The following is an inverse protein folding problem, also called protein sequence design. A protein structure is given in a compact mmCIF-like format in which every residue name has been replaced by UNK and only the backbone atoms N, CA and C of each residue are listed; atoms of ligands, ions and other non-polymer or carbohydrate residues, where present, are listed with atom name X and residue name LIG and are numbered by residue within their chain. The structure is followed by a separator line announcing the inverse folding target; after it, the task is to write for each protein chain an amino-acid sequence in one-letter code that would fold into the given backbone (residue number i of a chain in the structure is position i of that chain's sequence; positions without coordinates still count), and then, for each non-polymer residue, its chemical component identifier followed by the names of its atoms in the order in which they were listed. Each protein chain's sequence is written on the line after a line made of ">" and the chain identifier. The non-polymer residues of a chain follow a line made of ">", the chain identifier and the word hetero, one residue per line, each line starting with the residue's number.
data_IF_915420398008
#
_entry.id   IF_915420398008
#
_cell.length_a   1.000
_cell.length_b   1.000
_cell.length_c   1.000
_cell.angle_alpha   90.00
_cell.angle_beta   90.00
_cell.angle_gamma   90.00
#
_symmetry.space_group_name_H-M   'P 1'
#
loop_
_entity.id
_entity.type
_entity.pdbx_description
1 polymer ?
#
# COMPACT_ATOMS: atom_id res chain seq x y z
N UNK A 1 -6.18 -15.71 4.16
CA UNK A 1 -6.71 -14.28 3.62
C UNK A 1 -5.63 -13.85 2.71
N UNK A 2 -5.37 -14.09 1.47
CA UNK A 2 -4.92 -13.33 0.23
C UNK A 2 -4.59 -11.74 0.87
N UNK A 3 -3.13 -11.23 0.15
CA UNK A 3 -2.97 -9.76 0.11
C UNK A 3 -4.13 -9.11 -0.26
N UNK A 4 -4.32 -9.40 -1.90
CA UNK A 4 -5.28 -9.21 -2.65
C UNK A 4 -6.45 -8.57 -1.73
N UNK A 5 -6.79 -10.10 -1.47
CA UNK A 5 -8.23 -9.48 -1.22
C UNK A 5 -8.30 -8.75 0.18
N UNK A 6 -7.59 -8.68 1.04
CA UNK A 6 -7.37 -8.05 2.47
C UNK A 6 -7.37 -6.68 1.98
N UNK A 7 -6.50 -6.08 1.17
CA UNK A 7 -6.55 -5.04 0.30
C UNK A 7 -7.60 -4.22 -0.45
N UNK A 8 -8.60 -5.52 -1.32
CA UNK A 8 -9.71 -4.98 -1.66
C UNK A 8 -10.91 -4.79 -0.68
N UNK A 9 -10.65 -5.57 0.50
CA UNK A 9 -11.63 -5.57 1.42
C UNK A 9 -11.59 -3.86 2.07
N UNK A 10 -10.43 -3.20 2.51
CA UNK A 10 -9.99 -2.57 2.65
C UNK A 10 -10.42 -1.11 1.86
N UNK A 11 -10.00 -1.03 0.85
CA UNK A 11 -10.26 0.06 -0.42
C UNK A 11 -11.95 -0.06 -0.30
N UNK A 12 -12.86 -0.88 -0.34
CA UNK A 12 -13.80 -1.00 -0.85
C UNK A 12 -14.70 -0.23 0.20
N UNK A 13 -14.13 -0.29 1.70
CA UNK A 13 -14.36 0.68 2.84
C UNK A 13 -13.88 1.65 3.33
N UNK A 14 -12.59 2.12 2.13
CA UNK A 14 -12.33 3.54 2.72
C UNK A 14 -12.19 4.31 1.18
N UNK A 15 -12.36 3.69 -0.01
CA UNK A 15 -11.78 4.58 -0.93
C UNK A 15 -12.72 4.60 -1.96
N UNK A 16 -13.33 5.97 -2.50
CA UNK A 16 -14.52 5.85 -3.45
C UNK A 16 -13.76 6.21 -5.10
N UNK A 17 -12.91 7.04 -4.92
CA UNK A 17 -12.65 7.71 -5.96
C UNK A 17 -10.63 8.16 -5.83
N UNK A 18 -9.49 8.40 -6.79
CA UNK A 18 -9.05 8.80 -6.50
C UNK A 18 -8.20 9.86 -5.47
N UNK A 19 -9.03 10.72 -5.47
CA UNK A 19 -9.11 11.80 -3.98
C UNK A 19 -8.56 11.33 -2.96
N UNK A 20 -9.65 10.03 -2.44
CA UNK A 20 -9.23 9.95 -1.11
C UNK A 20 -8.17 8.59 -1.10
N UNK A 21 -7.16 8.64 -2.30
CA UNK A 21 -5.64 8.06 -1.82
C UNK A 21 -4.75 9.16 -1.37
N UNK A 22 -4.83 10.13 -0.20
CA UNK A 22 -3.89 10.75 0.75
C UNK A 22 -3.77 10.28 2.18
N UNK A 23 -2.70 10.53 2.57
CA UNK A 23 -2.21 9.93 3.94
C UNK A 23 -3.37 10.81 5.13
N UNK A 24 -4.06 11.78 4.95
CA UNK A 24 -4.65 12.41 5.78
C UNK A 24 -6.39 11.56 5.60
N UNK A 25 -6.77 11.18 4.68
CA UNK A 25 -8.25 10.87 4.37
C UNK A 25 -8.22 9.14 4.83
N UNK A 26 -6.76 8.32 4.64
CA UNK A 26 -6.47 7.28 5.13
C UNK A 26 -5.83 6.68 6.66
N UNK A 27 -5.30 7.85 6.92
CA UNK A 27 -5.35 7.59 8.47
C UNK A 27 -6.22 8.20 9.33
N UNK A 28 -7.20 8.55 9.00
CA UNK A 28 -9.05 8.71 9.55
C UNK A 28 -8.92 7.56 9.50
N UNK A 29 -9.41 6.86 8.21
CA UNK A 29 -10.31 5.65 8.19
C UNK A 29 -9.38 4.70 8.54
N UNK A 30 -8.66 4.33 9.07
CA UNK A 30 -7.48 3.02 9.61
C UNK A 30 -7.66 3.28 11.11
N UNK A 31 -7.74 5.14 11.43
CA UNK A 31 -7.86 5.03 13.02
C UNK A 31 -5.94 4.95 13.34
N UNK A 32 -5.08 5.54 12.78
CA UNK A 32 -3.56 5.55 12.79
C UNK A 32 -3.11 6.91 13.06
N UNK A 33 -2.32 7.10 13.97
CA UNK A 33 -1.52 8.36 14.00
C UNK A 33 -0.66 8.64 13.26
N UNK A 34 -0.14 9.69 12.74
CA UNK A 34 1.09 10.11 11.62
C UNK A 34 2.21 10.60 12.73
N UNK A 35 3.45 10.28 12.56
CA UNK A 35 4.24 10.95 13.38
C UNK A 35 5.28 11.94 12.27
N UNK A 36 5.21 12.55 11.64
CA UNK A 36 6.28 13.09 10.78
C UNK A 36 7.57 13.43 11.22
N UNK A 37 8.80 12.82 10.74
CA UNK A 37 9.99 12.96 11.58
C UNK A 37 10.98 13.08 10.17
N UNK A 38 12.34 13.48 10.63
CA UNK A 38 13.30 13.46 9.98
C UNK A 38 13.96 12.47 9.50
N UNK A 39 14.08 11.30 10.50
CA UNK A 39 15.15 10.06 10.55
C UNK A 39 14.70 8.83 10.09
N UNK A 40 13.33 8.23 10.02
CA UNK A 40 12.58 7.09 9.57
C UNK A 40 11.06 6.94 9.32
N UNK A 41 10.57 6.01 8.26
CA UNK A 41 9.37 5.70 8.18
C UNK A 41 9.43 3.84 8.96
N UNK A 42 8.36 4.00 9.89
CA UNK A 42 7.88 3.09 10.79
C UNK A 42 6.80 2.62 10.86
N UNK A 43 6.18 1.64 11.75
CA UNK A 43 4.95 1.19 12.28
C UNK A 43 5.57 0.64 13.54
N UNK A 44 4.56 1.56 14.61
CA UNK A 44 4.78 0.76 15.95
C UNK A 44 3.12 0.93 16.56
N UNK A 45 3.17 0.07 17.22
CA UNK A 45 1.77 -0.30 18.14
C UNK A 45 1.94 0.42 19.63
N UNK A 46 1.16 1.07 20.01
CA UNK A 46 1.90 1.91 21.95
C UNK A 46 0.73 2.16 22.55
N UNK A 47 0.16 1.68 23.66
CA UNK A 47 -0.49 1.47 24.60
C UNK A 47 -2.02 1.07 23.69
N UNK A 48 -2.32 0.56 22.84
CA UNK A 48 -3.73 -0.12 21.89
C UNK A 48 -3.79 1.10 20.82
N UNK A 49 -2.68 1.79 20.40
CA UNK A 49 -2.81 3.02 19.37
C UNK A 49 -1.73 2.89 18.79
N UNK A 50 -2.13 2.46 17.02
CA UNK A 50 -1.42 2.62 16.03
C UNK A 50 -0.62 3.41 15.60
N UNK A 51 0.58 3.49 15.04
CA UNK A 51 1.13 5.16 14.66
C UNK A 51 2.21 4.59 13.24
N UNK A 52 2.32 5.66 12.60
CA UNK A 52 2.83 5.21 11.49
C UNK A 52 3.94 6.35 11.24
N UNK A 53 5.73 6.38 11.73
CA UNK A 53 5.99 7.36 11.10
C UNK A 53 6.42 7.79 9.76
N UNK A 54 6.39 8.57 9.81
CA UNK A 54 7.19 8.92 8.39
C UNK A 54 7.97 10.19 8.12
N UNK A 55 9.26 9.82 6.99
CA UNK A 55 10.27 10.62 6.89
C UNK A 55 10.07 11.56 6.40
N UNK A 56 10.05 12.58 6.34
CA UNK A 56 10.10 13.82 5.71
C UNK A 56 10.39 13.89 4.22
N UNK A 57 9.82 13.97 3.05
CA UNK A 57 9.79 13.87 1.60
C UNK A 57 9.01 14.49 0.47
N UNK A 58 8.97 14.08 -0.60
CA UNK A 58 8.24 15.05 -1.57
C UNK A 58 6.69 13.73 -1.04
N UNK A 59 5.60 14.41 -1.42
CA UNK A 59 4.54 13.87 -1.25
C UNK A 59 3.69 12.69 -1.54
N UNK A 60 4.60 12.19 -2.70
CA UNK A 60 4.33 10.74 -3.32
C UNK A 60 5.36 10.18 -2.89
N UNK A 61 6.30 10.58 -2.51
CA UNK A 61 7.04 9.60 -1.80
C UNK A 61 6.56 9.09 -0.15
N UNK A 62 6.27 10.02 0.24
CA UNK A 62 5.45 9.72 1.85
C UNK A 62 4.73 9.11 1.78
N UNK A 63 3.61 9.09 0.53
CA UNK A 63 2.16 8.26 0.22
C UNK A 63 2.87 6.60 0.39
N UNK A 64 3.35 6.62 -0.88
CA UNK A 64 4.12 5.09 -0.73
C UNK A 64 4.54 4.51 0.50
N UNK A 65 5.27 5.22 1.50
CA UNK A 65 5.79 5.25 2.45
C UNK A 65 4.59 4.73 3.74
N UNK A 66 3.67 5.58 3.76
CA UNK A 66 2.30 5.22 4.68
C UNK A 66 1.73 3.84 3.99
N UNK A 67 1.44 3.46 2.78
CA UNK A 67 1.14 2.49 2.34
C UNK A 67 1.38 1.48 2.72
N UNK A 68 3.04 1.41 2.51
CA UNK A 68 4.06 -0.08 3.05
C UNK A 68 4.17 0.10 4.11
N UNK A 69 3.94 1.10 5.26
CA UNK A 69 3.94 0.64 7.04
C UNK A 69 2.30 0.13 6.84
N UNK A 70 1.08 0.55 6.32
CA UNK A 70 0.21 0.43 6.47
C UNK A 70 0.07 -1.38 6.35
N UNK A 71 0.58 -1.67 5.19
CA UNK A 71 0.97 -3.00 5.04
C UNK A 71 1.30 -4.11 6.28
N UNK A 72 2.10 -3.38 7.02
CA UNK A 72 3.19 -4.17 8.18
C UNK A 72 1.87 -4.02 9.49
N UNK A 73 1.05 -2.90 9.50
CA UNK A 73 0.03 -2.81 10.29
C UNK A 73 -1.23 -3.63 10.08
N UNK A 74 -1.44 -3.72 9.14
CA UNK A 74 -2.64 -4.78 8.67
C UNK A 74 -2.52 -6.13 8.69
N UNK A 75 -0.88 -6.39 8.36
CA UNK A 75 -0.57 -7.83 8.01
C UNK A 75 0.55 -8.14 9.31
N UNK A 76 1.08 -7.60 10.40
CA UNK A 76 2.04 -8.04 10.74
C UNK A 76 2.23 -7.43 12.52
N UNK A 77 0.59 -6.75 12.79
CA UNK A 77 0.89 -5.66 13.79
C UNK A 77 1.21 -6.67 15.30
N UNK A 78 1.21 -7.92 15.23
CA UNK A 78 1.37 -8.56 16.73
C UNK A 78 2.98 -9.53 16.60
N UNK A 79 3.59 -9.39 15.17
CA UNK A 79 4.52 -10.17 15.03
C UNK A 79 6.28 -9.83 14.50
N UNK A 80 6.47 -8.64 15.16
CA UNK A 80 7.09 -7.61 14.82
C UNK A 80 8.42 -7.96 15.64
N UNK A 81 8.12 -8.42 16.86
CA UNK A 81 9.17 -8.45 18.03
C UNK A 81 9.95 -10.06 17.67
N UNK A 82 11.23 -9.76 17.83
CA UNK A 82 12.29 -11.09 18.02
C UNK A 82 12.24 -12.06 16.42
N UNK A 83 11.66 -11.50 15.63
CA UNK A 83 11.40 -12.14 13.89
C UNK A 83 12.96 -12.68 13.47
N UNK A 84 13.22 -14.07 12.85
CA UNK A 84 14.52 -14.03 12.16
C UNK A 84 14.56 -13.09 11.15
N UNK A 85 16.01 -12.62 10.71
CA UNK A 85 15.98 -12.03 9.37
C UNK A 85 15.59 -13.00 8.11
N UNK A 86 14.98 -13.77 7.77
CA UNK A 86 14.09 -14.20 6.96
C UNK A 86 13.09 -14.20 6.79
N UNK A 87 12.42 -14.02 8.05
CA UNK A 87 10.76 -13.56 8.28
C UNK A 87 11.15 -12.06 7.67
N UNK A 88 11.85 -11.16 8.47
CA UNK A 88 11.95 -9.76 8.13
C UNK A 88 11.53 -9.77 6.71
N UNK A 89 12.52 -10.07 5.69
CA UNK A 89 11.91 -9.88 4.51
C UNK A 89 11.59 -10.81 3.65
N UNK A 90 10.51 -11.64 4.35
CA UNK A 90 9.24 -11.55 3.97
C UNK A 90 8.54 -10.75 4.10
N UNK A 91 8.20 -10.26 5.41
CA UNK A 91 7.50 -9.25 5.96
C UNK A 91 7.22 -8.00 5.34
N UNK A 92 8.73 -7.79 4.96
CA UNK A 92 8.91 -6.79 3.70
C UNK A 92 8.52 -7.07 2.49
N UNK A 93 8.39 -7.69 1.56
CA UNK A 93 7.97 -8.16 0.47
C UNK A 93 6.57 -8.31 0.71
N UNK A 94 5.90 -8.69 1.67
CA UNK A 94 4.38 -8.75 1.90
C UNK A 94 4.05 -6.97 2.17
N UNK A 95 4.67 -6.66 2.60
CA UNK A 95 4.33 -5.00 3.23
C UNK A 95 4.35 -4.52 1.56
N UNK A 96 5.45 -4.44 1.00
CA UNK A 96 5.89 -4.13 -0.65
C UNK A 96 4.73 -4.38 -1.01
N UNK A 97 4.05 -5.66 -1.52
CA UNK A 97 2.82 -6.20 -2.31
C UNK A 97 1.86 -5.18 -1.67
N UNK A 98 1.39 -5.32 -0.77
CA UNK A 98 0.14 -4.49 0.12
C UNK A 98 0.13 -2.84 -0.42
N UNK A 99 1.40 -2.67 0.10
CA UNK A 99 1.28 -0.85 -0.70
C UNK A 99 1.38 -0.31 -1.80
N UNK A 100 1.45 -1.43 -2.92
CA UNK A 100 1.13 -1.65 -4.30
C UNK A 100 0.05 -1.45 -4.46
N UNK A 101 -0.88 -2.46 -4.00
CA UNK A 101 -2.16 -2.47 -3.88
C UNK A 101 -2.96 -1.56 -3.63
N UNK A 102 -2.53 -0.39 -2.72
CA UNK A 102 -3.31 0.28 -2.04
C UNK A 102 -3.21 1.48 -2.59
N UNK A 103 -1.67 1.76 -3.00
CA UNK A 103 -1.40 2.85 -4.25
C UNK A 103 -2.63 3.26 -5.23
N UNK A 104 -2.30 1.55 -5.74
CA UNK A 104 -3.38 1.61 -7.15
C UNK A 104 -4.35 0.41 -7.43
N UNK A 105 -4.98 1.05 -6.35
CA UNK A 105 -6.24 -0.11 -6.05
C UNK A 105 -6.67 -0.59 -7.12
N UNK A 106 -7.08 -1.74 -7.89
CA UNK A 106 -7.78 -3.06 -8.68
C UNK A 106 -8.76 -1.98 -8.89
N UNK A 107 -9.54 -1.71 -8.43
CA UNK A 107 -11.27 -1.28 -8.73
C UNK A 107 -11.08 -0.14 -9.58
N UNK A 108 -10.29 0.99 -8.78
CA UNK A 108 -9.40 2.38 -9.42
C UNK A 108 -9.40 2.46 -11.43
N UNK A 109 -8.54 1.02 -11.19
CA UNK A 109 -7.61 0.49 -12.52
C UNK A 109 -8.69 0.08 -13.44
N UNK A 110 -9.44 -1.12 -12.83
CA UNK A 110 -10.23 -1.58 -14.16
C UNK A 110 -11.67 -0.47 -14.06
N UNK A 111 -11.97 0.35 -13.25
CA UNK A 111 -13.17 1.10 -13.57
C UNK A 111 -12.31 2.30 -14.90
N UNK A 112 -11.32 2.49 -15.02
CA UNK A 112 -10.74 3.70 -15.87
C UNK A 112 -9.62 3.42 -16.80
N UNK A 113 -9.84 1.69 -16.55
CA UNK A 113 -8.84 1.10 -17.77
C UNK A 113 -7.61 1.23 -18.10
N UNK A 114 -6.95 1.64 -16.35
CA UNK A 114 -5.03 2.15 -16.58
C UNK A 114 -4.66 0.74 -16.69
N UNK A 115 -4.61 0.27 -18.26
CA UNK A 115 -3.73 -1.51 -18.67
C UNK A 115 -2.39 -0.75 -18.39
N UNK A 116 -1.59 0.34 -19.26
CA UNK A 116 -0.33 1.25 -19.34
C UNK A 116 0.59 1.77 -18.27
N UNK A 117 1.77 1.47 -18.17
CA UNK A 117 2.41 2.06 -17.48
C UNK A 117 2.30 3.39 -17.09
N UNK A 118 2.23 3.84 -18.14
CA UNK A 118 1.27 5.39 -18.44
C UNK A 118 0.26 6.06 -17.85
N UNK A 119 -0.77 5.08 -17.91
CA UNK A 119 -1.61 5.52 -17.41
C UNK A 119 -1.50 5.25 -16.01
N UNK A 120 -1.22 4.69 -15.11
CA UNK A 120 -0.68 4.52 -14.26
C UNK A 120 -0.03 5.97 -13.35
N UNK A 121 0.78 6.17 -14.16
CA UNK A 121 1.78 7.49 -13.84
C UNK A 121 0.87 8.60 -13.51
N UNK A 122 0.34 8.87 -14.67
CA UNK A 122 -0.94 9.85 -14.76
C UNK A 122 -1.86 10.60 -13.98
N UNK A 123 -2.33 8.80 -13.74
CA UNK A 123 -3.87 8.84 -12.89
C UNK A 123 -3.17 8.70 -11.38
N UNK A 124 -2.58 8.35 -11.30
CA UNK A 124 -1.94 7.52 -9.65
C UNK A 124 -0.66 8.61 -8.97
N UNK A 125 0.18 9.15 -9.99
CA UNK A 125 1.24 10.22 -9.72
C UNK A 125 2.49 9.40 -9.27
N UNK A 126 2.70 7.98 -9.24
CA UNK A 126 3.84 7.18 -9.58
C UNK A 126 4.78 7.63 -10.12
N UNK A 127 5.72 7.12 -9.93
CA UNK A 127 7.01 6.68 -10.56
C UNK A 127 6.86 5.26 -11.65
N UNK A 128 7.90 5.62 -12.97
CA UNK A 128 7.66 4.22 -13.76
C UNK A 128 7.86 2.87 -12.96
N UNK A 129 9.09 2.76 -12.62
CA UNK A 129 9.32 1.94 -11.84
C UNK A 129 8.33 1.12 -10.93
N UNK A 130 7.30 2.21 -10.13
CA UNK A 130 6.35 1.65 -9.12
C UNK A 130 5.18 1.30 -10.06
N UNK A 131 4.80 1.73 -11.29
CA UNK A 131 4.38 1.72 -11.89
C UNK A 131 4.07 0.33 -12.68
N UNK A 132 5.20 0.22 -13.28
CA UNK A 132 5.55 -1.00 -14.12
C UNK A 132 5.68 -2.30 -13.12
N UNK A 133 6.08 -2.30 -11.68
CA UNK A 133 5.80 -3.76 -10.86
C UNK A 133 3.75 -3.72 -10.65
N UNK A 134 3.52 -2.51 -10.42
CA UNK A 134 1.93 -2.70 -10.52
C UNK A 134 1.15 -3.25 -11.84
N UNK A 135 1.74 -2.79 -13.16
CA UNK A 135 1.53 -3.56 -14.16
C UNK A 135 1.74 -5.12 -14.12
N UNK A 136 2.94 -5.62 -13.62
CA UNK A 136 3.46 -6.96 -13.50
C UNK A 136 2.34 -8.05 -12.63
N UNK A 137 1.89 -6.98 -11.57
CA UNK A 137 1.10 -7.53 -10.63
C UNK A 137 -0.10 -8.15 -11.38
N UNK A 138 -0.92 -7.28 -12.01
CA UNK A 138 -1.95 -7.42 -13.27
C UNK A 138 -2.03 -8.66 -13.86
N UNK A 139 -0.71 -8.71 -14.55
CA UNK A 139 -0.59 -9.70 -15.52
C UNK A 139 -0.09 -10.96 -15.16
N UNK A 140 0.26 -10.92 -13.78
CA UNK A 140 0.78 -12.51 -13.07
C UNK A 140 -1.03 -12.55 -12.57
N UNK A 141 -1.70 -11.63 -12.21
CA UNK A 141 -2.82 -11.88 -11.20
C UNK A 141 -4.29 -12.47 -12.56
N UNK A 142 -3.88 -11.90 -13.93
CA UNK A 142 -5.06 -12.47 -14.74
C UNK A 142 -4.84 -13.95 -15.72
N UNK A 143 -3.10 -14.41 -15.36
CA UNK A 143 -2.93 -15.67 -15.58
C UNK A 143 -3.49 -16.42 -14.92
N UNK A 144 -3.22 -16.81 -13.18
CA UNK A 144 -3.55 -17.30 -12.27
C UNK A 144 -5.15 -17.10 -12.31
N UNK A 145 -6.13 -16.20 -12.60
CA UNK A 145 -7.25 -15.79 -12.08
C UNK A 145 -8.30 -16.89 -14.07
N UNK A 146 -6.95 -16.61 -15.44
CA UNK A 146 -7.66 -16.96 -16.15
C UNK A 146 -8.36 -15.22 -16.75
N UNK A 147 -8.28 -14.41 -16.27
CA UNK A 147 -8.84 -13.36 -16.78
C UNK A 147 -7.80 -12.64 -17.62
N UNK A 148 -8.56 -12.37 -19.06
CA UNK A 148 -7.62 -11.23 -20.10
C UNK A 148 -7.86 -10.16 -20.32
N UNK A 149 -7.19 -9.25 -20.31
CA UNK A 149 -6.99 -7.42 -20.76
C UNK A 149 -7.01 -7.32 -22.24
#
# INVERSE_FOLDING_TARGET
>A
MRIEQKVNDIVDLSILDVHDLNIEHLAYMFDVHILYNHQSNFYVQKAGVDIIGLKFDKRHEMFKAFCHEAGHMFLHATQQHNMPRAYNEYQEAEAEKFGLLLQMPEKLITKNRLYQATDLMSYFGVCEDVALKRIDMLVNHSKVSGIQF
#
